data_IF_658620644740
#
_entry.id   IF_658620644740
#
_cell.length_a   1.000
_cell.length_b   1.000
_cell.length_c   1.000
_cell.angle_alpha   90.00
_cell.angle_beta   90.00
_cell.angle_gamma   90.00
#
_symmetry.space_group_name_H-M   'P 1'
#
loop_
_entity.id
_entity.type
_entity.pdbx_description
1 polymer ?
2 non-polymer ?
3 non-polymer ?
4 non-polymer ?
5 water ?
#
# COMPACT_ATOMS: atom_id res chain seq x y z
N UNK A 13 -4.84 15.35 20.90
CA UNK A 13 -5.54 15.15 19.64
C UNK A 13 -4.63 14.52 18.60
N UNK A 14 -3.39 14.24 19.00
CA UNK A 14 -2.46 13.56 18.11
C UNK A 14 -3.00 12.20 17.71
N UNK A 15 -2.62 11.77 16.50
CA UNK A 15 -3.05 10.47 16.00
C UNK A 15 -2.62 9.34 16.94
N UNK A 16 -3.54 8.43 17.20
CA UNK A 16 -3.29 7.27 18.06
C UNK A 16 -3.05 6.07 17.14
N UNK A 17 -1.85 5.50 17.10
CA UNK A 17 -1.58 4.38 16.19
C UNK A 17 -2.41 3.17 16.56
N UNK A 18 -3.06 2.55 15.59
CA UNK A 18 -3.81 1.31 15.84
C UNK A 18 -2.88 0.20 16.29
N UNK A 19 -3.40 -0.88 16.87
CA UNK A 19 -2.54 -2.01 17.24
C UNK A 19 -1.91 -2.67 16.02
N UNK A 20 -0.80 -3.35 16.25
CA UNK A 20 -0.05 -3.96 15.16
C UNK A 20 -0.75 -5.21 14.64
N UNK A 21 -0.76 -5.37 13.32
CA UNK A 21 -1.27 -6.58 12.72
C UNK A 21 -0.25 -7.70 12.89
N UNK A 22 -0.66 -8.96 12.69
CA UNK A 22 0.28 -10.08 12.87
C UNK A 22 1.43 -10.03 11.87
N UNK A 23 2.59 -10.47 12.34
CA UNK A 23 3.78 -10.61 11.52
C UNK A 23 4.26 -12.04 11.63
N UNK A 24 4.41 -12.71 10.49
CA UNK A 24 4.85 -14.10 10.44
C UNK A 24 6.24 -14.17 9.84
N UNK A 25 7.10 -14.98 10.46
CA UNK A 25 8.47 -15.20 10.00
C UNK A 25 8.62 -16.70 9.74
N UNK A 26 8.12 -17.18 8.61
CA UNK A 26 8.12 -18.63 8.35
C UNK A 26 9.53 -19.16 8.14
N UNK A 27 9.73 -20.40 8.60
CA UNK A 27 10.96 -21.11 8.29
C UNK A 27 10.97 -21.49 6.81
N UNK A 28 12.11 -22.06 6.37
CA UNK A 28 12.22 -22.47 4.97
C UNK A 28 11.21 -23.55 4.62
N UNK A 29 10.87 -24.41 5.58
CA UNK A 29 9.87 -25.44 5.33
C UNK A 29 8.49 -24.84 5.15
N UNK A 30 8.12 -23.89 6.03
CA UNK A 30 6.82 -23.25 5.91
C UNK A 30 6.73 -22.34 4.69
N UNK A 31 7.87 -21.83 4.22
CA UNK A 31 7.93 -20.90 3.10
C UNK A 31 7.82 -21.59 1.74
N UNK A 32 7.41 -22.85 1.71
CA UNK A 32 7.44 -23.62 0.48
C UNK A 32 6.29 -23.26 -0.47
N UNK A 33 5.16 -22.81 0.07
CA UNK A 33 4.00 -22.52 -0.77
C UNK A 33 3.19 -21.38 -0.17
N UNK A 34 2.96 -20.29 -0.93
CA UNK A 34 2.17 -19.18 -0.39
C UNK A 34 0.74 -19.57 -0.05
N UNK A 35 0.01 -20.20 -0.97
CA UNK A 35 -1.39 -20.54 -0.71
C UNK A 35 -1.51 -21.53 0.44
N UNK A 36 -0.57 -22.48 0.55
CA UNK A 36 -0.59 -23.39 1.69
C UNK A 36 -0.29 -22.65 2.99
N UNK A 37 0.61 -21.67 2.95
CA UNK A 37 0.95 -20.92 4.15
C UNK A 37 -0.19 -19.99 4.57
N UNK A 38 -0.76 -19.26 3.61
CA UNK A 38 -1.85 -18.33 3.93
C UNK A 38 -3.05 -19.09 4.47
N UNK A 39 -3.29 -20.30 3.96
CA UNK A 39 -4.38 -21.10 4.48
C UNK A 39 -4.18 -21.54 5.92
N UNK A 40 -2.92 -21.72 6.33
CA UNK A 40 -2.65 -22.16 7.70
C UNK A 40 -2.71 -21.00 8.68
N UNK A 41 -2.21 -19.82 8.30
CA UNK A 41 -2.30 -18.65 9.16
C UNK A 41 -3.67 -17.99 9.10
N UNK A 42 -4.59 -18.51 8.29
CA UNK A 42 -5.91 -17.91 8.10
C UNK A 42 -6.68 -17.68 9.39
N UNK A 43 -6.78 -18.62 10.33
CA UNK A 43 -7.60 -18.37 11.54
C UNK A 43 -7.23 -17.11 12.29
N UNK A 44 -5.96 -16.69 12.27
CA UNK A 44 -5.55 -15.47 12.95
C UNK A 44 -5.62 -14.25 12.04
N UNK A 45 -5.01 -14.33 10.85
CA UNK A 45 -4.94 -13.17 9.98
C UNK A 45 -6.32 -12.77 9.45
N UNK A 46 -7.24 -13.73 9.35
CA UNK A 46 -8.60 -13.38 8.92
C UNK A 46 -9.27 -12.44 9.90
N UNK A 47 -8.90 -12.51 11.18
CA UNK A 47 -9.49 -11.68 12.22
C UNK A 47 -8.81 -10.32 12.34
N UNK A 48 -7.76 -10.06 11.56
CA UNK A 48 -7.12 -8.76 11.50
C UNK A 48 -7.17 -8.11 10.13
N UNK A 49 -7.67 -8.81 9.12
CA UNK A 49 -7.74 -8.24 7.77
C UNK A 49 -6.45 -8.24 6.97
N UNK A 50 -5.36 -7.80 7.59
CA UNK A 50 -4.06 -7.76 6.95
C UNK A 50 -3.05 -8.48 7.83
N UNK A 51 -1.97 -8.95 7.21
CA UNK A 51 -0.87 -9.55 7.93
C UNK A 51 0.40 -9.35 7.12
N UNK A 52 1.53 -9.37 7.82
CA UNK A 52 2.83 -9.18 7.21
C UNK A 52 3.60 -10.50 7.26
N UNK A 53 4.33 -10.81 6.19
CA UNK A 53 5.10 -12.04 6.08
C UNK A 53 6.54 -11.67 5.76
N UNK A 54 7.45 -12.03 6.67
CA UNK A 54 8.88 -11.81 6.45
C UNK A 54 9.50 -13.09 5.91
N UNK A 55 9.99 -13.10 4.69
CA UNK A 55 10.62 -14.32 4.14
C UNK A 55 11.88 -14.66 4.91
N UNK A 56 12.41 -15.86 4.73
CA UNK A 56 13.71 -16.19 5.35
C UNK A 56 14.79 -15.20 4.92
N UNK A 57 15.81 -15.07 5.77
CA UNK A 57 16.77 -13.98 5.62
C UNK A 57 17.51 -14.04 4.29
N UNK A 58 17.78 -15.25 3.80
CA UNK A 58 18.55 -15.42 2.57
C UNK A 58 17.69 -15.47 1.32
N UNK A 59 16.40 -15.11 1.41
CA UNK A 59 15.52 -15.03 0.25
C UNK A 59 15.47 -13.57 -0.19
N UNK A 60 16.25 -13.25 -1.23
CA UNK A 60 16.39 -11.88 -1.71
C UNK A 60 16.36 -11.85 -3.23
N UNK A 61 15.20 -11.63 -3.84
CA UNK A 61 15.12 -11.54 -5.28
C UNK A 61 15.77 -10.27 -5.79
N UNK A 62 16.57 -10.35 -6.84
CA UNK A 62 17.16 -9.12 -7.41
C UNK A 62 16.13 -8.33 -8.20
N UNK A 63 16.28 -7.01 -8.16
CA UNK A 63 15.36 -6.13 -8.85
C UNK A 63 15.51 -6.31 -10.37
N UNK A 64 14.41 -6.61 -11.04
CA UNK A 64 14.44 -7.02 -12.44
C UNK A 64 13.73 -6.07 -13.38
N UNK A 65 13.38 -4.87 -12.93
CA UNK A 65 12.77 -3.89 -13.83
C UNK A 65 13.83 -3.30 -14.75
N UNK A 66 13.38 -2.89 -15.95
CA UNK A 66 14.24 -2.18 -16.89
C UNK A 66 14.37 -0.75 -16.40
N UNK A 67 15.31 -0.54 -15.47
CA UNK A 67 15.46 0.75 -14.83
C UNK A 67 15.92 1.82 -15.81
N UNK A 68 16.61 1.41 -16.88
CA UNK A 68 17.09 2.38 -17.86
C UNK A 68 15.93 3.07 -18.58
N UNK A 69 14.96 2.28 -19.05
CA UNK A 69 13.84 2.80 -19.80
C UNK A 69 12.65 3.20 -18.92
N UNK A 70 12.76 3.03 -17.61
CA UNK A 70 11.61 3.23 -16.73
C UNK A 70 11.22 4.70 -16.70
N UNK A 71 10.08 5.02 -17.29
CA UNK A 71 9.53 6.37 -17.27
C UNK A 71 8.05 6.30 -16.99
N UNK A 72 7.55 7.25 -16.21
CA UNK A 72 6.13 7.22 -15.84
C UNK A 72 5.66 8.62 -15.51
N UNK A 73 4.35 8.79 -15.49
CA UNK A 73 3.70 10.07 -15.18
C UNK A 73 2.82 9.88 -13.96
N UNK A 74 3.28 10.24 -12.77
CA UNK A 74 2.51 9.94 -11.55
C UNK A 74 1.30 10.84 -11.40
N UNK A 75 0.32 10.33 -10.67
CA UNK A 75 -0.87 11.12 -10.35
C UNK A 75 -0.57 12.12 -9.24
N UNK A 76 -1.27 13.24 -9.28
CA UNK A 76 -1.11 14.30 -8.30
C UNK A 76 -2.13 14.08 -7.18
N UNK A 77 -1.67 14.15 -5.94
CA UNK A 77 -2.50 13.88 -4.77
C UNK A 77 -2.45 15.09 -3.83
N UNK A 78 -3.61 15.70 -3.62
CA UNK A 78 -3.77 16.75 -2.63
C UNK A 78 -4.32 16.12 -1.36
N UNK A 79 -3.56 16.21 -0.26
CA UNK A 79 -3.87 15.43 0.93
C UNK A 79 -5.19 15.86 1.56
N UNK A 80 -5.51 17.16 1.52
CA UNK A 80 -6.72 17.67 2.16
C UNK A 80 -7.83 17.98 1.15
N UNK A 81 -7.94 17.19 0.08
CA UNK A 81 -8.91 17.51 -0.96
C UNK A 81 -10.34 17.34 -0.47
N UNK A 82 -10.58 16.35 0.40
CA UNK A 82 -11.94 16.14 0.91
C UNK A 82 -12.32 17.22 1.93
N UNK A 83 -11.42 17.51 2.87
CA UNK A 83 -11.71 18.52 3.88
C UNK A 83 -11.91 19.90 3.24
N UNK A 84 -11.26 20.16 2.11
CA UNK A 84 -11.39 21.43 1.42
C UNK A 84 -12.73 21.57 0.70
N UNK A 85 -13.58 20.54 0.73
CA UNK A 85 -14.91 20.66 0.13
C UNK A 85 -15.80 21.61 0.91
N UNK A 86 -15.60 21.70 2.22
CA UNK A 86 -16.42 22.58 3.07
C UNK A 86 -15.68 22.95 4.34
N UNK A 95 -9.79 23.63 -11.83
CA UNK A 95 -9.10 22.36 -11.64
C UNK A 95 -7.75 22.30 -12.35
N UNK A 96 -7.00 23.40 -12.28
CA UNK A 96 -5.69 23.51 -12.89
C UNK A 96 -4.61 23.72 -11.85
N UNK A 97 -4.69 22.96 -10.75
CA UNK A 97 -3.74 23.11 -9.66
C UNK A 97 -2.35 22.65 -10.07
N UNK A 98 -2.24 21.45 -10.63
CA UNK A 98 -0.95 20.89 -10.99
C UNK A 98 -1.14 19.79 -12.02
N UNK A 99 -0.45 19.92 -13.14
CA UNK A 99 -0.52 18.91 -14.19
C UNK A 99 0.39 17.72 -13.86
N UNK A 100 0.08 16.59 -14.47
CA UNK A 100 0.91 15.39 -14.31
C UNK A 100 2.10 15.50 -15.26
N UNK A 101 3.29 15.22 -14.75
CA UNK A 101 4.52 15.33 -15.53
C UNK A 101 5.26 14.00 -15.52
N UNK A 102 6.23 13.89 -16.41
CA UNK A 102 6.95 12.64 -16.62
C UNK A 102 8.21 12.60 -15.76
N UNK A 103 8.44 11.45 -15.13
CA UNK A 103 9.64 11.19 -14.36
C UNK A 103 10.32 9.93 -14.87
N UNK A 104 11.60 9.81 -14.57
CA UNK A 104 12.29 8.53 -14.57
C UNK A 104 12.36 8.03 -13.13
N UNK A 105 12.84 6.79 -12.98
CA UNK A 105 12.94 6.21 -11.64
C UNK A 105 13.94 6.98 -10.79
N UNK A 106 15.02 7.47 -11.40
CA UNK A 106 16.02 8.23 -10.67
C UNK A 106 15.56 9.66 -10.40
N UNK A 107 14.92 10.30 -11.38
CA UNK A 107 14.47 11.68 -11.18
C UNK A 107 13.32 11.76 -10.21
N UNK A 108 12.45 10.76 -10.17
CA UNK A 108 11.38 10.73 -9.18
C UNK A 108 11.96 10.53 -7.77
N UNK A 109 12.99 9.69 -7.65
CA UNK A 109 13.60 9.49 -6.35
C UNK A 109 14.30 10.74 -5.83
N UNK A 110 14.95 11.48 -6.72
CA UNK A 110 15.57 12.74 -6.31
C UNK A 110 14.53 13.75 -5.86
N UNK A 111 13.39 13.81 -6.57
CA UNK A 111 12.30 14.69 -6.14
C UNK A 111 11.72 14.23 -4.81
N UNK A 112 11.56 12.92 -4.63
CA UNK A 112 10.94 12.39 -3.42
C UNK A 112 11.82 12.62 -2.20
N UNK A 113 13.13 12.37 -2.32
CA UNK A 113 14.02 12.57 -1.20
C UNK A 113 14.17 14.05 -0.86
N UNK A 114 14.20 14.91 -1.88
CA UNK A 114 14.29 16.35 -1.62
C UNK A 114 13.05 16.84 -0.90
N UNK A 115 11.87 16.36 -1.29
CA UNK A 115 10.63 16.79 -0.65
C UNK A 115 10.63 16.43 0.84
N UNK A 116 10.93 15.16 1.14
CA UNK A 116 10.85 14.70 2.53
C UNK A 116 11.90 15.37 3.40
N UNK A 117 13.14 15.44 2.92
CA UNK A 117 14.21 16.05 3.71
C UNK A 117 13.96 17.54 3.92
N UNK A 118 13.40 18.23 2.91
CA UNK A 118 13.07 19.63 3.11
C UNK A 118 11.86 19.79 4.03
N UNK A 119 10.91 18.85 3.98
CA UNK A 119 9.71 18.98 4.78
C UNK A 119 10.02 18.80 6.27
N UNK A 120 10.83 17.81 6.61
CA UNK A 120 11.15 17.51 8.00
C UNK A 120 12.47 18.13 8.47
N UNK A 121 13.21 18.76 7.57
CA UNK A 121 14.47 19.44 7.91
C UNK A 121 15.47 18.47 8.54
N UNK A 122 15.61 17.30 7.94
CA UNK A 122 16.52 16.27 8.41
C UNK A 122 16.67 15.22 7.32
N UNK A 123 17.74 14.41 7.36
CA UNK A 123 17.89 13.34 6.37
C UNK A 123 16.69 12.41 6.39
N UNK A 124 16.36 11.88 5.20
CA UNK A 124 15.11 11.14 5.03
C UNK A 124 15.11 9.88 5.89
N UNK A 125 16.27 9.25 6.08
CA UNK A 125 16.34 8.01 6.84
C UNK A 125 16.31 8.23 8.34
N UNK A 126 16.34 9.49 8.80
CA UNK A 126 16.30 9.80 10.23
C UNK A 126 14.92 10.20 10.71
N UNK A 127 13.95 10.34 9.81
CA UNK A 127 12.59 10.74 10.19
C UNK A 127 11.87 9.53 10.75
N UNK A 128 11.43 9.58 12.02
CA UNK A 128 10.73 8.42 12.60
C UNK A 128 9.43 8.14 11.87
N UNK A 129 9.11 6.84 11.74
CA UNK A 129 7.87 6.46 11.07
C UNK A 129 6.64 6.99 11.80
N UNK A 130 6.71 7.10 13.14
CA UNK A 130 5.57 7.62 13.89
C UNK A 130 5.31 9.09 13.56
N UNK A 131 6.38 9.84 13.29
CA UNK A 131 6.21 11.26 12.98
C UNK A 131 5.57 11.47 11.61
N UNK A 132 6.03 10.73 10.60
CA UNK A 132 5.41 10.80 9.28
C UNK A 132 3.95 10.39 9.35
N UNK A 133 3.64 9.34 10.13
CA UNK A 133 2.26 8.90 10.28
C UNK A 133 1.43 9.97 10.97
N UNK A 134 1.96 10.57 12.04
CA UNK A 134 1.23 11.62 12.73
C UNK A 134 1.03 12.84 11.82
N UNK A 135 2.05 13.20 11.04
CA UNK A 135 1.94 14.38 10.20
C UNK A 135 1.01 14.14 9.00
N UNK A 136 1.03 12.92 8.46
CA UNK A 136 0.18 12.60 7.32
C UNK A 136 -1.29 12.81 7.67
N UNK A 137 -1.73 12.30 8.81
CA UNK A 137 -3.14 12.41 9.18
C UNK A 137 -3.50 13.81 9.64
N UNK A 138 -2.52 14.58 10.12
CA UNK A 138 -2.78 15.99 10.40
C UNK A 138 -2.98 16.77 9.11
N UNK A 139 -2.17 16.48 8.08
CA UNK A 139 -2.28 17.18 6.80
C UNK A 139 -3.56 16.79 6.07
N UNK A 140 -4.06 15.57 6.27
CA UNK A 140 -5.25 15.13 5.57
C UNK A 140 -6.46 15.96 5.96
N UNK A 141 -6.52 16.37 7.24
CA UNK A 141 -7.65 17.12 7.76
C UNK A 141 -7.31 18.59 8.01
N UNK A 142 -6.15 19.05 7.56
CA UNK A 142 -5.75 20.44 7.77
C UNK A 142 -6.37 21.34 6.71
N UNK A 143 -6.92 22.47 7.13
CA UNK A 143 -7.49 23.44 6.21
C UNK A 143 -6.52 24.58 5.88
N UNK A 144 -5.54 24.84 6.75
CA UNK A 144 -4.60 25.93 6.50
C UNK A 144 -3.45 25.49 5.61
N UNK A 145 -2.97 24.26 5.77
CA UNK A 145 -1.82 23.76 5.02
C UNK A 145 -2.30 22.87 3.88
N UNK A 146 -1.80 23.14 2.68
CA UNK A 146 -2.15 22.40 1.48
C UNK A 146 -0.90 21.72 0.93
N UNK A 147 -0.72 20.46 1.30
CA UNK A 147 0.42 19.66 0.85
C UNK A 147 0.01 18.83 -0.35
N UNK A 148 0.84 18.83 -1.38
CA UNK A 148 0.56 18.13 -2.64
C UNK A 148 1.75 17.24 -2.96
N UNK A 149 1.48 15.96 -3.23
CA UNK A 149 2.52 14.98 -3.53
C UNK A 149 2.13 14.26 -4.82
N UNK A 150 2.98 13.30 -5.21
CA UNK A 150 2.80 12.56 -6.45
C UNK A 150 2.99 11.07 -6.18
N UNK A 151 2.24 10.25 -6.92
CA UNK A 151 2.24 8.81 -6.71
C UNK A 151 2.24 8.11 -8.06
N UNK A 152 3.27 7.30 -8.32
CA UNK A 152 3.28 6.46 -9.50
C UNK A 152 2.44 5.22 -9.27
N UNK A 153 1.13 5.34 -9.49
CA UNK A 153 0.19 4.31 -9.07
C UNK A 153 -0.54 3.61 -10.21
N UNK A 154 -0.25 3.96 -11.47
CA UNK A 154 -0.88 3.30 -12.62
C UNK A 154 0.22 2.78 -13.55
N UNK A 155 0.94 1.78 -13.07
CA UNK A 155 2.08 1.21 -13.78
C UNK A 155 1.91 -0.31 -13.81
N UNK A 156 1.63 -0.86 -14.98
CA UNK A 156 1.50 -2.30 -15.12
C UNK A 156 2.88 -2.93 -15.27
N UNK A 157 3.01 -4.18 -14.82
CA UNK A 157 4.26 -4.92 -15.01
C UNK A 157 4.53 -5.20 -16.49
N UNK A 158 3.52 -5.06 -17.35
CA UNK A 158 3.74 -5.19 -18.78
C UNK A 158 4.45 -3.97 -19.37
N UNK A 159 4.48 -2.86 -18.64
CA UNK A 159 5.08 -1.63 -19.17
C UNK A 159 6.60 -1.77 -19.28
N UNK A 160 7.28 -1.99 -18.16
CA UNK A 160 8.73 -2.09 -18.13
C UNK A 160 9.22 -3.36 -17.44
N UNK A 161 8.36 -4.37 -17.33
CA UNK A 161 8.73 -5.60 -16.69
C UNK A 161 8.38 -5.62 -15.21
N UNK A 162 8.36 -6.83 -14.64
CA UNK A 162 8.10 -7.00 -13.22
C UNK A 162 9.35 -6.69 -12.41
N UNK A 163 9.14 -6.36 -11.13
CA UNK A 163 10.25 -6.23 -10.21
C UNK A 163 10.95 -7.55 -9.94
N UNK A 164 10.21 -8.68 -10.05
CA UNK A 164 10.72 -10.03 -9.93
C UNK A 164 11.28 -10.50 -11.28
N UNK A 165 12.28 -11.37 -11.26
CA UNK A 165 12.73 -11.98 -12.51
C UNK A 165 11.67 -12.94 -13.05
N UNK A 166 11.50 -12.92 -14.37
CA UNK A 166 10.48 -13.72 -15.04
C UNK A 166 11.15 -14.43 -16.22
N UNK A 167 10.86 -15.73 -16.35
CA UNK A 167 11.39 -16.51 -17.46
C UNK A 167 10.55 -16.34 -18.72
N UNK A 173 17.79 -13.92 -17.96
CA UNK A 173 18.01 -13.92 -16.52
C UNK A 173 19.28 -14.66 -16.17
N UNK A 174 19.91 -14.26 -15.06
CA UNK A 174 21.10 -14.92 -14.58
C UNK A 174 20.74 -16.24 -13.89
N UNK A 175 21.69 -17.18 -13.81
CA UNK A 175 21.39 -18.43 -13.10
C UNK A 175 21.03 -18.22 -11.64
N UNK A 176 21.64 -17.23 -10.98
CA UNK A 176 21.31 -16.95 -9.58
C UNK A 176 19.90 -16.39 -9.43
N UNK A 177 19.29 -15.92 -10.51
CA UNK A 177 17.93 -15.40 -10.47
C UNK A 177 16.87 -16.46 -10.76
N UNK A 178 17.28 -17.67 -11.17
CA UNK A 178 16.31 -18.66 -11.62
C UNK A 178 15.40 -19.13 -10.49
N UNK A 179 15.96 -19.29 -9.28
CA UNK A 179 15.16 -19.71 -8.15
C UNK A 179 14.01 -18.74 -7.89
N UNK A 180 14.26 -17.44 -8.08
CA UNK A 180 13.22 -16.44 -7.84
C UNK A 180 12.23 -16.35 -9.00
N UNK A 181 12.67 -16.65 -10.22
CA UNK A 181 11.75 -16.67 -11.35
C UNK A 181 10.75 -17.79 -11.25
N UNK A 182 11.11 -18.88 -10.55
CA UNK A 182 10.23 -20.03 -10.40
C UNK A 182 9.59 -20.11 -9.02
N UNK A 183 9.90 -19.17 -8.13
CA UNK A 183 9.38 -19.23 -6.77
C UNK A 183 7.88 -18.98 -6.74
N UNK A 184 7.18 -19.69 -5.85
CA UNK A 184 5.76 -19.45 -5.67
C UNK A 184 5.44 -18.08 -5.10
N UNK A 185 6.40 -17.46 -4.43
CA UNK A 185 6.22 -16.12 -3.87
C UNK A 185 6.52 -15.02 -4.89
N UNK A 186 7.07 -15.37 -6.05
CA UNK A 186 7.07 -14.46 -7.18
C UNK A 186 5.62 -14.13 -7.55
N UNK A 187 5.27 -12.85 -7.46
CA UNK A 187 3.89 -12.43 -7.70
C UNK A 187 3.42 -12.73 -9.12
N UNK A 188 4.34 -13.01 -10.04
CA UNK A 188 3.95 -13.40 -11.38
C UNK A 188 3.50 -14.86 -11.45
N UNK A 189 3.67 -15.61 -10.37
CA UNK A 189 3.32 -17.03 -10.32
C UNK A 189 2.13 -17.29 -9.38
N UNK A 190 1.40 -16.25 -9.00
CA UNK A 190 0.24 -16.45 -8.15
C UNK A 190 -0.96 -16.88 -8.99
N UNK A 191 -1.83 -17.76 -8.47
CA UNK A 191 -3.02 -18.15 -9.21
C UNK A 191 -4.04 -17.00 -9.23
N UNK A 192 -4.35 -16.53 -10.43
CA UNK A 192 -5.20 -15.35 -10.60
C UNK A 192 -6.55 -15.68 -11.21
N UNK A 193 -6.78 -16.92 -11.64
CA UNK A 193 -8.07 -17.30 -12.19
C UNK A 193 -9.02 -17.72 -11.07
N UNK A 194 -10.29 -17.37 -11.24
CA UNK A 194 -11.31 -17.69 -10.24
C UNK A 194 -11.92 -19.06 -10.50
N UNK A 209 -4.98 -11.57 -14.27
CA UNK A 209 -4.37 -10.27 -14.53
C UNK A 209 -2.85 -10.34 -14.38
N UNK A 210 -2.23 -9.17 -14.32
CA UNK A 210 -0.77 -9.07 -14.14
C UNK A 210 -0.52 -8.20 -12.92
N UNK A 211 0.64 -8.34 -12.30
CA UNK A 211 0.96 -7.47 -11.15
C UNK A 211 1.09 -6.03 -11.58
N UNK A 212 0.69 -5.13 -10.67
CA UNK A 212 0.83 -3.69 -10.88
C UNK A 212 1.92 -3.16 -9.96
N UNK A 213 2.49 -2.02 -10.34
CA UNK A 213 3.62 -1.44 -9.64
C UNK A 213 3.25 -0.09 -9.04
N UNK A 214 3.87 0.24 -7.92
CA UNK A 214 3.62 1.49 -7.22
C UNK A 214 4.94 2.12 -6.82
N UNK A 215 5.23 3.28 -7.40
CA UNK A 215 6.41 4.06 -7.04
C UNK A 215 5.94 5.16 -6.10
N UNK A 216 6.30 5.05 -4.82
CA UNK A 216 5.80 5.94 -3.81
C UNK A 216 6.79 7.00 -3.38
N UNK A 217 6.27 8.04 -2.76
CA UNK A 217 7.04 9.07 -2.07
C UNK A 217 6.37 9.34 -0.73
N UNK A 218 6.98 10.21 0.06
CA UNK A 218 6.42 10.55 1.37
C UNK A 218 5.05 11.19 1.20
N UNK A 219 4.05 10.66 1.92
CA UNK A 219 2.67 11.11 2.02
C UNK A 219 1.80 10.63 0.86
N UNK A 220 2.35 10.01 -0.17
CA UNK A 220 1.52 9.39 -1.19
C UNK A 220 0.74 8.23 -0.58
N UNK A 221 -0.52 8.08 -0.97
CA UNK A 221 -1.43 7.24 -0.21
C UNK A 221 -2.45 6.57 -1.12
N UNK A 222 -3.14 5.58 -0.55
CA UNK A 222 -4.27 4.91 -1.18
C UNK A 222 -5.37 4.79 -0.14
N UNK A 223 -6.60 5.16 -0.54
CA UNK A 223 -7.71 5.27 0.41
C UNK A 223 -8.35 3.90 0.66
N UNK A 224 -9.37 3.89 1.52
CA UNK A 224 -10.01 2.66 1.94
C UNK A 224 -10.74 1.98 0.79
N UNK A 225 -10.55 0.67 0.66
CA UNK A 225 -11.17 -0.08 -0.42
C UNK A 225 -11.04 -1.56 -0.13
N UNK A 226 -11.89 -2.34 -0.80
CA UNK A 226 -11.72 -3.77 -0.92
C UNK A 226 -11.47 -4.10 -2.39
N UNK A 227 -11.04 -5.33 -2.64
CA UNK A 227 -10.74 -5.74 -4.00
C UNK A 227 -11.99 -6.16 -4.75
N UNK A 228 -11.92 -6.11 -6.08
CA UNK A 228 -12.99 -6.64 -6.90
C UNK A 228 -13.15 -8.13 -6.62
N UNK A 229 -14.40 -8.60 -6.59
CA UNK A 229 -14.74 -9.99 -6.30
C UNK A 229 -14.31 -10.42 -4.90
N UNK A 230 -14.05 -9.45 -4.01
CA UNK A 230 -13.59 -9.73 -2.65
C UNK A 230 -12.35 -10.61 -2.65
N UNK A 231 -11.46 -10.37 -3.60
CA UNK A 231 -10.31 -11.24 -3.77
C UNK A 231 -9.23 -10.94 -2.74
N UNK A 232 -8.36 -11.94 -2.52
CA UNK A 232 -7.13 -11.69 -1.80
C UNK A 232 -6.26 -10.72 -2.59
N UNK A 233 -5.27 -10.16 -1.90
CA UNK A 233 -4.21 -9.41 -2.56
C UNK A 233 -2.91 -9.62 -1.79
N UNK A 234 -1.82 -9.76 -2.54
CA UNK A 234 -0.50 -9.91 -1.96
C UNK A 234 0.39 -8.78 -2.49
N UNK A 235 1.16 -8.18 -1.58
CA UNK A 235 1.91 -6.97 -1.88
C UNK A 235 3.35 -7.16 -1.42
N UNK A 236 4.30 -6.84 -2.30
CA UNK A 236 5.72 -6.98 -2.00
C UNK A 236 6.41 -5.64 -2.22
N UNK A 237 7.20 -5.21 -1.23
CA UNK A 237 7.98 -3.99 -1.30
C UNK A 237 9.40 -4.35 -1.74
N UNK A 238 9.74 -4.03 -2.97
CA UNK A 238 11.04 -4.41 -3.51
C UNK A 238 12.18 -3.66 -2.82
N UNK A 239 12.06 -2.34 -2.71
CA UNK A 239 13.08 -1.54 -2.05
C UNK A 239 12.47 -0.21 -1.61
N UNK A 240 13.24 0.53 -0.84
CA UNK A 240 12.86 1.87 -0.43
C UNK A 240 12.37 1.93 1.01
N UNK A 241 11.81 3.10 1.33
CA UNK A 241 11.30 3.38 2.66
C UNK A 241 9.97 2.66 2.89
N UNK A 242 9.59 2.44 4.15
CA UNK A 242 8.45 1.56 4.43
C UNK A 242 7.13 2.09 3.88
N UNK A 243 6.19 1.16 3.70
CA UNK A 243 4.81 1.46 3.35
C UNK A 243 3.95 1.16 4.57
N UNK A 244 3.22 2.17 5.04
CA UNK A 244 2.39 2.01 6.24
C UNK A 244 0.99 1.58 5.84
N UNK A 245 0.49 0.53 6.51
CA UNK A 245 -0.79 -0.08 6.17
C UNK A 245 -1.79 0.08 7.31
N UNK A 246 -3.07 0.08 6.95
CA UNK A 246 -4.16 -0.06 7.90
C UNK A 246 -5.16 -1.06 7.33
N UNK A 247 -5.65 -1.95 8.18
CA UNK A 247 -6.52 -3.01 7.72
C UNK A 247 -7.68 -3.23 8.68
N UNK A 248 -8.80 -3.68 8.12
CA UNK A 248 -10.00 -3.96 8.89
C UNK A 248 -10.46 -5.38 8.56
N UNK A 249 -10.72 -6.22 9.56
CA UNK A 249 -11.14 -7.59 9.28
C UNK A 249 -12.49 -7.62 8.57
N UNK A 250 -12.72 -8.71 7.83
CA UNK A 250 -13.90 -8.79 6.98
C UNK A 250 -15.19 -8.82 7.78
N UNK A 251 -15.16 -9.34 9.01
CA UNK A 251 -16.36 -9.38 9.83
C UNK A 251 -16.82 -7.99 10.24
N UNK A 252 -15.97 -6.97 10.10
CA UNK A 252 -16.36 -5.59 10.37
C UNK A 252 -16.51 -4.77 9.10
N UNK A 253 -16.67 -5.44 7.95
CA UNK A 253 -16.78 -4.72 6.68
C UNK A 253 -18.05 -3.89 6.60
N UNK A 254 -19.18 -4.45 7.03
CA UNK A 254 -20.43 -3.70 6.96
C UNK A 254 -20.48 -2.58 7.99
N UNK A 255 -19.76 -2.74 9.11
CA UNK A 255 -19.68 -1.65 10.07
C UNK A 255 -18.87 -0.48 9.53
N UNK A 256 -17.79 -0.77 8.81
CA UNK A 256 -16.99 0.30 8.21
C UNK A 256 -17.79 1.04 7.15
N UNK A 257 -18.52 0.31 6.30
CA UNK A 257 -19.33 0.95 5.26
C UNK A 257 -20.43 1.81 5.86
N UNK A 258 -20.98 1.42 7.01
CA UNK A 258 -21.96 2.24 7.70
C UNK A 258 -21.34 3.54 8.19
N UNK A 259 -20.17 3.47 8.82
CA UNK A 259 -19.50 4.67 9.30
C UNK A 259 -19.11 5.56 8.14
N UNK A 260 -18.61 4.97 7.05
CA UNK A 260 -18.28 5.73 5.86
C UNK A 260 -19.50 6.48 5.35
N UNK A 261 -20.63 5.79 5.21
CA UNK A 261 -21.84 6.42 4.67
C UNK A 261 -22.31 7.57 5.55
N UNK A 262 -22.21 7.41 6.88
CA UNK A 262 -22.71 8.44 7.79
C UNK A 262 -21.83 9.69 7.74
N UNK A 263 -20.52 9.51 7.66
CA UNK A 263 -19.58 10.63 7.75
C UNK A 263 -19.05 11.10 6.41
N UNK A 264 -19.37 10.41 5.31
CA UNK A 264 -18.92 10.87 4.00
C UNK A 264 -19.65 12.15 3.63
N UNK A 265 -19.07 12.97 2.74
CA UNK A 265 -19.80 14.12 2.21
C UNK A 265 -21.11 13.69 1.59
N UNK A 266 -22.14 14.52 1.76
CA UNK A 266 -23.48 14.15 1.31
C UNK A 266 -23.54 13.96 -0.20
N UNK A 267 -22.71 14.69 -0.95
CA UNK A 267 -22.72 14.56 -2.40
C UNK A 267 -22.18 13.21 -2.86
N UNK A 268 -21.35 12.56 -2.04
CA UNK A 268 -20.79 11.26 -2.36
C UNK A 268 -21.49 10.12 -1.64
N UNK A 269 -22.45 10.42 -0.76
CA UNK A 269 -23.04 9.39 0.08
C UNK A 269 -23.81 8.36 -0.73
N UNK A 270 -24.52 8.80 -1.77
CA UNK A 270 -25.35 7.92 -2.58
C UNK A 270 -24.59 7.27 -3.72
N UNK A 271 -23.29 7.52 -3.84
CA UNK A 271 -22.53 6.98 -4.97
C UNK A 271 -22.32 5.47 -4.81
N UNK A 272 -22.27 4.73 -5.92
CA UNK A 272 -21.95 3.30 -5.83
C UNK A 272 -20.59 3.09 -5.19
N UNK A 273 -20.42 1.91 -4.59
CA UNK A 273 -19.21 1.63 -3.82
C UNK A 273 -17.95 1.75 -4.67
N UNK A 274 -18.03 1.33 -5.94
CA UNK A 274 -16.83 1.37 -6.79
C UNK A 274 -16.37 2.79 -7.06
N UNK A 275 -17.31 3.73 -7.17
CA UNK A 275 -16.99 5.15 -7.31
C UNK A 275 -16.71 5.82 -5.98
N UNK A 276 -17.47 5.46 -4.94
CA UNK A 276 -17.21 6.02 -3.61
C UNK A 276 -15.81 5.66 -3.13
N UNK A 277 -15.33 4.46 -3.46
CA UNK A 277 -14.01 4.01 -3.05
C UNK A 277 -12.88 4.85 -3.63
N UNK A 278 -13.18 5.75 -4.58
CA UNK A 278 -12.15 6.64 -5.10
C UNK A 278 -11.83 7.79 -4.16
N UNK A 279 -12.70 8.05 -3.18
CA UNK A 279 -12.52 9.17 -2.26
C UNK A 279 -12.84 8.75 -0.84
N UNK A 280 -12.61 7.48 -0.51
CA UNK A 280 -12.88 6.98 0.84
C UNK A 280 -11.65 7.14 1.74
N UNK A 281 -11.29 8.40 1.98
CA UNK A 281 -10.20 8.71 2.90
C UNK A 281 -10.79 9.02 4.26
N UNK A 282 -10.25 8.38 5.30
CA UNK A 282 -10.80 8.52 6.64
C UNK A 282 -9.73 8.17 7.67
N UNK A 283 -9.59 9.02 8.68
CA UNK A 283 -8.64 8.75 9.75
C UNK A 283 -9.00 7.46 10.47
N UNK A 284 -8.05 6.55 10.67
CA UNK A 284 -8.37 5.29 11.35
C UNK A 284 -8.92 5.48 12.75
N UNK A 285 -8.51 6.55 13.45
CA UNK A 285 -9.05 6.80 14.79
C UNK A 285 -10.54 7.10 14.74
N UNK A 286 -11.02 7.68 13.65
CA UNK A 286 -12.46 7.91 13.49
C UNK A 286 -13.20 6.59 13.38
N UNK A 287 -12.65 5.63 12.62
CA UNK A 287 -13.25 4.31 12.55
C UNK A 287 -13.19 3.61 13.91
N UNK A 288 -12.07 3.74 14.61
CA UNK A 288 -11.91 3.10 15.90
C UNK A 288 -12.87 3.68 16.94
N UNK A 289 -13.15 4.98 16.86
CA UNK A 289 -14.10 5.59 17.78
C UNK A 289 -15.52 5.11 17.54
N UNK A 290 -15.84 4.65 16.33
CA UNK A 290 -17.15 4.11 16.00
C UNK A 290 -17.22 2.60 16.13
N UNK A 291 -16.24 1.98 16.80
CA UNK A 291 -16.27 0.56 17.08
C UNK A 291 -15.64 -0.32 16.03
N UNK A 292 -15.05 0.24 14.98
CA UNK A 292 -14.44 -0.55 13.91
C UNK A 292 -13.02 -0.95 14.32
N UNK A 293 -12.71 -2.25 14.36
CA UNK A 293 -11.33 -2.65 14.68
C UNK A 293 -10.39 -2.35 13.52
N UNK A 294 -9.26 -1.73 13.84
CA UNK A 294 -8.26 -1.35 12.84
C UNK A 294 -6.90 -1.82 13.31
N UNK A 295 -6.13 -2.40 12.40
CA UNK A 295 -4.77 -2.83 12.67
C UNK A 295 -3.82 -2.14 11.70
N UNK A 296 -2.59 -1.93 12.15
CA UNK A 296 -1.59 -1.22 11.38
C UNK A 296 -0.33 -2.07 11.24
N UNK A 297 0.54 -1.66 10.31
CA UNK A 297 1.87 -2.22 10.19
C UNK A 297 2.71 -1.34 9.29
N UNK A 298 4.02 -1.39 9.50
CA UNK A 298 5.00 -0.76 8.62
C UNK A 298 5.65 -1.87 7.79
N UNK A 299 5.36 -1.89 6.50
CA UNK A 299 5.93 -2.88 5.59
C UNK A 299 7.29 -2.41 5.12
N UNK A 300 8.34 -3.08 5.57
CA UNK A 300 9.70 -2.72 5.18
C UNK A 300 10.10 -3.47 3.90
N UNK A 301 11.23 -3.07 3.34
CA UNK A 301 11.70 -3.65 2.09
C UNK A 301 11.95 -5.14 2.25
N UNK A 302 11.47 -5.92 1.28
CA UNK A 302 11.62 -7.36 1.32
C UNK A 302 10.53 -8.09 2.07
N UNK A 303 9.47 -7.41 2.48
CA UNK A 303 8.40 -8.01 3.26
C UNK A 303 7.09 -8.02 2.48
N UNK A 304 6.30 -9.06 2.69
CA UNK A 304 5.00 -9.21 2.06
C UNK A 304 3.89 -8.70 2.97
N UNK A 305 2.83 -8.17 2.35
CA UNK A 305 1.59 -7.86 3.04
C UNK A 305 0.45 -8.54 2.29
N UNK A 306 -0.35 -9.32 3.01
CA UNK A 306 -1.48 -10.04 2.44
C UNK A 306 -2.77 -9.45 3.01
N UNK A 307 -3.70 -9.10 2.13
CA UNK A 307 -5.03 -8.67 2.52
C UNK A 307 -6.02 -9.79 2.23
N UNK A 308 -6.93 -10.03 3.14
CA UNK A 308 -7.85 -11.15 3.05
C UNK A 308 -9.15 -10.72 2.38
N UNK A 309 -10.00 -11.67 1.98
CA UNK A 309 -11.22 -11.32 1.26
C UNK A 309 -12.09 -10.35 2.06
N UNK A 310 -12.52 -9.28 1.38
CA UNK A 310 -13.40 -8.25 1.94
C UNK A 310 -12.78 -7.54 3.13
N UNK A 311 -11.45 -7.53 3.23
CA UNK A 311 -10.76 -6.81 4.29
C UNK A 311 -10.41 -5.43 3.78
N UNK A 312 -11.12 -4.40 4.27
CA UNK A 312 -10.83 -3.03 3.87
C UNK A 312 -9.42 -2.65 4.30
N UNK A 313 -8.71 -1.95 3.42
CA UNK A 313 -7.35 -1.55 3.73
C UNK A 313 -7.04 -0.21 3.09
N UNK A 314 -6.07 0.47 3.69
CA UNK A 314 -5.61 1.77 3.21
C UNK A 314 -4.21 2.00 3.75
N UNK A 315 -3.56 3.04 3.25
CA UNK A 315 -2.23 3.33 3.75
C UNK A 315 -1.56 4.47 3.00
N UNK A 316 -0.29 4.66 3.32
CA UNK A 316 0.53 5.70 2.73
C UNK A 316 1.99 5.26 2.80
N UNK A 317 2.83 5.94 2.02
CA UNK A 317 4.24 5.61 1.93
C UNK A 317 5.07 6.57 2.78
N UNK A 318 6.05 6.01 3.49
CA UNK A 318 6.94 6.82 4.31
C UNK A 318 7.95 7.58 3.47
N UNK A 319 8.21 7.14 2.25
CA UNK A 319 9.18 7.81 1.40
C UNK A 319 9.32 7.09 0.08
N UNK A 320 10.43 7.37 -0.60
CA UNK A 320 10.71 6.77 -1.90
C UNK A 320 10.81 5.25 -1.76
N UNK A 321 9.91 4.54 -2.43
CA UNK A 321 9.92 3.08 -2.41
C UNK A 321 9.33 2.54 -3.71
N UNK A 322 9.30 1.21 -3.81
CA UNK A 322 8.86 0.53 -5.02
C UNK A 322 8.15 -0.74 -4.61
N UNK A 323 6.87 -0.87 -4.96
CA UNK A 323 6.06 -2.01 -4.55
C UNK A 323 5.45 -2.70 -5.77
N UNK A 324 5.07 -3.96 -5.58
CA UNK A 324 4.40 -4.76 -6.60
C UNK A 324 3.26 -5.51 -5.94
N UNK A 325 2.12 -5.56 -6.62
CA UNK A 325 0.91 -6.12 -6.03
C UNK A 325 0.08 -6.83 -7.09
N UNK A 326 -0.64 -7.86 -6.67
CA UNK A 326 -1.53 -8.61 -7.55
C UNK A 326 -2.63 -9.23 -6.71
N UNK A 327 -3.81 -9.39 -7.32
CA UNK A 327 -4.92 -10.07 -6.69
C UNK A 327 -4.88 -11.56 -7.02
N UNK A 328 -5.34 -12.37 -6.06
CA UNK A 328 -5.41 -13.81 -6.27
C UNK A 328 -6.60 -14.38 -5.52
N UNK A 329 -7.09 -15.51 -6.01
CA UNK A 329 -8.19 -16.23 -5.39
C UNK A 329 -7.74 -17.62 -4.98
N UNK A 330 -8.41 -18.16 -3.96
CA UNK A 330 -8.07 -19.49 -3.44
C UNK A 330 -9.19 -20.48 -3.74
X LIG B 1 -3.82 5.61 -5.28
X LIG B 1 -5.94 3.95 -4.70
X LIG B 1 -4.76 1.78 -9.59
X LIG B 1 -6.28 -0.65 -10.16
X LIG B 1 -5.68 -1.01 -11.49
X LIG B 1 -4.55 -0.08 -11.83
X LIG B 1 -5.08 0.03 -4.32
X LIG B 1 -0.53 0.71 -2.76
X LIG B 1 -1.81 -0.05 -2.71
X LIG B 1 -2.91 0.27 -3.50
X LIG B 1 -4.37 1.18 -4.98
X LIG B 1 -4.86 2.00 -5.93
X LIG B 1 -4.88 3.43 -5.44
X LIG B 1 -3.83 4.29 -5.71
X LIG B 1 -4.90 6.10 -4.55
X LIG B 1 -5.96 5.26 -4.26
X LIG B 1 -5.17 2.39 -8.29
X LIG B 1 -5.21 -0.53 -9.08
X LIG B 1 -3.53 0.00 -10.69
X LIG B 1 -4.05 -0.48 -3.40
X LIG B 1 -3.11 -1.84 -1.80
X LIG B 1 -1.92 -1.13 -1.84
X LIG B 1 -3.10 1.27 -4.46
X LIG B 1 -4.17 0.43 -9.45
X LIG B 1 -4.17 -1.53 -2.56
X LIG B 1 -0.51 1.88 -3.23
X LIG B 1 -4.28 1.96 -7.23
X LIG B 1 0.54 0.19 -2.32
X LIG B 1 -7.30 2.94 -4.32
X LIG C 1 -5.86 -3.04 -2.51
X LIG D 1 -15.77 -13.10 3.17
X LIG D 1 -16.63 -12.20 3.97
X LIG D 1 -14.13 -13.21 3.93
X LIG D 1 -16.32 -14.82 3.42
#
# INVERSE_FOLDING_TARGET
HNMAGVGPGGYAAEFVPPPECPVFEPSWEEFTDPLSFIGRIRPLAEKTGICKIRPPKDWQPPFACEVKSFRFTPRVQRLNELEAMTRVRPREAFGFEQAVREYTLQSFGEMADNFKSDYFNMPVHMVPTELVEKEFWRLVSSIEEDVIVEYGADISSKDFGSGFPVKDGRRKILPEEEEYALSGWNLNNMPVLEQSVLAHINVDISGMKVPWLYVGMCFSSFCWHIEDHWSYSINYLHWGEPKTWYGVPSHAAEQLEEVMRELAPELFESQPDLLHQLVTIMNPNVLMEHGVPVYRTNQCAGEFVVTFPRAYHSGFNQGYNFAEAVNFCT
DO1 C10 C13 C17 C20 C21 C24 C26 C02 C03 C04 C06 C07 C08 C09 C11 C12 C16 C19 C25 C27 C29 C30 N05 N18 N28 O01 O15 O31 CL1
MN MN
DMS S O C1 C2
#
